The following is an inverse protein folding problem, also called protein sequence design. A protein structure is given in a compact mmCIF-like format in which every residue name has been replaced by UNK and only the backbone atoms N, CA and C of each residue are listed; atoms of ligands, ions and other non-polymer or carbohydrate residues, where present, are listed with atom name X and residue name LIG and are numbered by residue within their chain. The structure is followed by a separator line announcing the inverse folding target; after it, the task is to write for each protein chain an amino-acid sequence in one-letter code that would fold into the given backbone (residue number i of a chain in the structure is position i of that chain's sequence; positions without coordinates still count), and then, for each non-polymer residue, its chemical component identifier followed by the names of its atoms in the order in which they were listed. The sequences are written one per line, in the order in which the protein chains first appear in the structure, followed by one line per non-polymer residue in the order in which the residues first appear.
data_IF_856064417155
#
_entry.id   IF_856064417155
#
_cell.length_a   1.000
_cell.length_b   1.000
_cell.length_c   1.000
_cell.angle_alpha   90.00
_cell.angle_beta   90.00
_cell.angle_gamma   90.00
#
_symmetry.space_group_name_H-M   'P 1'
#
loop_
_entity.id
_entity.type
_entity.pdbx_description
1 polymer ?
#
# COMPACT_ATOMS: atom_id res chain seq x y z
N UNK A 1 -14.88 -28.48 -0.27
CA UNK A 1 -14.68 -28.05 -1.52
C UNK A 1 -13.85 -26.93 -2.20
N UNK A 2 -12.43 -27.43 -1.89
CA UNK A 2 -11.70 -25.93 -2.10
C UNK A 2 -11.57 -25.00 -3.59
N UNK A 3 -12.79 -25.07 -3.82
CA UNK A 3 -12.32 -24.31 -5.28
C UNK A 3 -11.75 -23.17 -5.32
N UNK A 4 -10.27 -23.11 -6.45
CA UNK A 4 -9.58 -21.91 -6.86
C UNK A 4 -9.96 -21.66 -8.09
N UNK A 5 -11.26 -20.90 -8.35
CA UNK A 5 -11.44 -20.79 -10.04
C UNK A 5 -10.99 -19.32 -10.91
N UNK A 6 -10.10 -18.83 -9.82
CA UNK A 6 -9.75 -17.45 -10.31
C UNK A 6 -8.35 -17.49 -10.42
N UNK A 7 -7.71 -17.54 -11.92
CA UNK A 7 -6.54 -17.59 -12.61
C UNK A 7 -6.20 -16.38 -12.53
N UNK A 8 -4.30 -16.85 -12.48
CA UNK A 8 -3.55 -15.71 -12.63
C UNK A 8 -3.76 -15.50 -14.20
N UNK A 9 -3.58 -14.60 -15.01
CA UNK A 9 -3.37 -13.91 -16.01
C UNK A 9 -2.30 -13.90 -16.90
N UNK A 10 -1.30 -13.93 -16.07
CA UNK A 10 0.44 -14.29 -16.84
C UNK A 10 0.57 -15.59 -16.92
N UNK A 11 1.12 -16.57 -18.04
CA UNK A 11 1.12 -17.22 -18.47
C UNK A 11 1.81 -17.97 -18.03
N UNK A 12 3.19 -17.39 -17.29
CA UNK A 12 4.13 -18.16 -16.70
C UNK A 12 3.79 -18.43 -15.21
N UNK A 13 3.01 -17.65 -14.53
CA UNK A 13 2.59 -17.74 -13.33
C UNK A 13 2.00 -18.74 -12.57
N UNK A 14 0.92 -19.46 -13.55
CA UNK A 14 -0.28 -19.96 -13.33
C UNK A 14 -0.70 -20.29 -12.27
N UNK A 15 -0.93 -19.92 -11.22
CA UNK A 15 -1.22 -19.61 -9.84
C UNK A 15 -2.67 -19.08 -9.67
N UNK A 16 -3.83 -20.03 -8.98
CA UNK A 16 -5.01 -20.00 -9.11
C UNK A 16 -5.79 -19.79 -7.34
N UNK A 17 -6.48 -18.98 -7.35
CA UNK A 17 -7.01 -18.30 -6.31
C UNK A 17 -8.19 -18.42 -6.08
N UNK A 18 -8.85 -18.74 -4.52
CA UNK A 18 -10.42 -19.06 -4.09
C UNK A 18 -11.31 -17.47 -4.59
N UNK A 19 -10.56 -16.56 -4.35
CA UNK A 19 -11.35 -15.10 -4.24
C UNK A 19 -10.58 -14.51 -5.84
N UNK A 20 -11.58 -13.30 -6.23
CA UNK A 20 -11.08 -12.24 -7.27
C UNK A 20 -9.97 -11.40 -6.65
N UNK A 21 -10.57 -11.02 -4.99
CA UNK A 21 -9.28 -9.79 -3.89
C UNK A 21 -7.82 -10.79 -4.20
N UNK A 22 -8.16 -12.00 -3.72
CA UNK A 22 -6.66 -12.79 -3.45
C UNK A 22 -5.64 -12.64 -4.78
N UNK A 23 -6.83 -12.83 -6.56
CA UNK A 23 -6.24 -13.06 -7.28
C UNK A 23 -5.44 -11.48 -7.44
N UNK A 24 -6.40 -10.58 -7.47
CA UNK A 24 -5.92 -8.88 -7.30
C UNK A 24 -4.46 -8.71 -7.24
N UNK A 25 -4.68 -9.07 -5.42
CA UNK A 25 -3.72 -8.72 -4.77
C UNK A 25 -2.10 -9.32 -5.26
N UNK A 26 -2.66 -10.54 -5.39
CA UNK A 26 -1.24 -10.87 -6.21
C UNK A 26 -0.76 -10.56 -7.08
N UNK A 27 -2.05 -10.02 -8.01
CA UNK A 27 -1.52 -9.74 -9.71
C UNK A 27 -0.45 -8.48 -9.25
N UNK A 28 -1.40 -7.58 -8.32
CA UNK A 28 -0.73 -6.51 -7.90
C UNK A 28 0.47 -6.31 -7.39
N UNK A 29 1.22 -7.36 -7.15
CA UNK A 29 2.31 -7.21 -5.76
C UNK A 29 3.37 -8.15 -6.44
N UNK A 30 2.74 -8.96 -7.44
CA UNK A 30 4.13 -9.98 -8.24
C UNK A 30 4.33 -9.49 -9.44
N UNK A 31 3.17 -9.13 -10.45
CA UNK A 31 2.95 -8.73 -11.66
C UNK A 31 2.98 -7.37 -12.07
N UNK A 32 2.08 -6.21 -11.33
CA UNK A 32 2.29 -5.01 -11.34
C UNK A 32 3.78 -4.04 -10.25
N UNK A 33 4.00 -5.42 -9.91
CA UNK A 33 5.48 -4.00 -9.19
C UNK A 33 5.10 -2.86 -8.20
N UNK A 34 5.34 -1.84 -8.06
CA UNK A 34 5.35 -1.13 -7.00
C UNK A 34 4.97 0.34 -8.26
N UNK A 35 4.10 0.26 -9.12
CA UNK A 35 3.77 1.64 -9.25
C UNK A 35 3.46 3.11 -9.23
N UNK A 36 3.50 3.18 -7.90
CA UNK A 36 3.11 4.32 -7.31
C UNK A 36 4.34 4.65 -6.32
N UNK A 37 5.15 5.66 -7.06
CA UNK A 37 6.54 6.27 -7.00
C UNK A 37 6.28 7.69 -6.53
N UNK A 38 6.75 8.13 -4.75
CA UNK A 38 7.07 9.63 -4.29
C UNK A 38 7.82 10.26 -5.40
N UNK A 39 7.00 11.25 -5.20
CA UNK A 39 7.53 12.73 -5.83
C UNK A 39 8.34 13.67 -4.91
N UNK A 40 8.37 13.42 -3.86
CA UNK A 40 8.69 14.48 -2.92
C UNK A 40 10.39 14.09 -2.81
N UNK A 41 10.78 15.13 -2.29
CA UNK A 41 11.95 15.21 -1.26
C UNK A 41 12.16 14.88 0.06
N UNK A 42 13.25 13.93 0.75
CA UNK A 42 13.60 13.92 1.90
C UNK A 42 14.09 14.49 2.85
N UNK A 43 14.27 14.17 4.04
CA UNK A 43 14.82 15.76 5.10
C UNK A 43 16.18 16.05 4.64
N UNK A 44 16.75 15.41 3.86
CA UNK A 44 17.99 16.16 3.33
C UNK A 44 18.48 16.12 1.94
N UNK A 45 17.01 16.83 1.71
CA UNK A 45 16.95 17.27 0.58
C UNK A 45 16.55 16.65 -0.88
N UNK A 46 17.43 15.32 -0.73
CA UNK A 46 17.24 14.40 -2.13
C UNK A 46 15.56 13.47 -2.17
N UNK A 47 15.44 13.70 -3.67
CA UNK A 47 14.11 12.97 -3.91
C UNK A 47 14.31 11.68 -3.55
N UNK A 48 12.89 11.47 -3.17
CA UNK A 48 12.30 10.43 -2.41
C UNK A 48 12.02 8.87 -3.34
N UNK A 49 13.40 8.10 -3.46
CA UNK A 49 13.10 7.08 -4.23
C UNK A 49 12.17 5.62 -3.80
N UNK A 50 11.13 5.89 -2.60
CA UNK A 50 10.65 4.96 -2.09
C UNK A 50 9.19 5.03 -3.14
N UNK A 51 8.87 3.61 -3.75
CA UNK A 51 8.03 3.12 -4.64
C UNK A 51 6.72 1.67 -3.79
N UNK A 52 5.37 2.27 -3.95
CA UNK A 52 4.74 1.21 -3.42
C UNK A 52 3.36 0.51 -4.27
N UNK A 53 3.36 -0.69 -4.22
CA UNK A 53 2.19 -1.33 -4.75
C UNK A 53 0.93 -1.01 -4.85
N UNK A 54 0.41 0.02 -3.71
CA UNK A 54 -0.67 0.52 -3.46
C UNK A 54 -0.68 2.08 -3.33
N UNK A 55 -1.89 2.50 -3.91
CA UNK A 55 -1.86 4.06 -3.45
C UNK A 55 -1.81 4.64 -2.08
N UNK A 56 -2.72 3.63 -1.40
CA UNK A 56 -3.26 4.29 -0.27
C UNK A 56 -1.66 4.76 0.59
N UNK A 57 -0.81 3.47 0.41
CA UNK A 57 0.82 3.56 1.20
C UNK A 57 1.37 4.15 0.76
N UNK A 58 1.67 4.89 -0.70
CA UNK A 58 2.18 5.96 -0.76
C UNK A 58 1.55 7.14 -0.76
N UNK A 59 -0.06 7.84 -0.38
CA UNK A 59 -0.70 8.82 0.42
C UNK A 59 -0.14 8.70 1.82
N UNK A 60 -0.47 7.48 2.44
CA UNK A 60 0.11 7.33 4.15
C UNK A 60 1.51 7.71 4.30
N UNK A 61 2.55 7.09 2.99
CA UNK A 61 4.30 7.36 3.17
C UNK A 61 4.25 9.05 2.91
N UNK A 62 3.76 10.10 1.90
CA UNK A 62 4.20 11.38 1.75
C UNK A 62 3.34 12.22 3.18
N UNK A 63 3.51 11.69 3.95
CA UNK A 63 2.44 12.52 5.37
C UNK A 63 4.07 12.26 6.04
N UNK A 64 5.01 11.54 5.62
CA UNK A 64 6.20 11.61 6.73
C UNK A 64 6.76 12.57 5.86
N UNK A 65 6.92 13.23 4.82
CA UNK A 65 7.60 14.58 4.27
C UNK A 65 6.77 15.70 4.48
N UNK A 66 5.63 15.52 4.91
CA UNK A 66 4.87 16.99 5.28
C UNK A 66 4.65 17.12 6.71
N UNK A 67 4.65 15.97 7.69
CA UNK A 67 4.38 15.76 8.79
C UNK A 67 3.15 15.98 9.16
N UNK A 68 2.00 15.62 8.12
CA UNK A 68 0.34 15.71 8.48
C UNK A 68 0.26 14.61 9.37
N UNK A 69 -0.77 14.89 10.50
CA UNK A 69 -1.19 13.71 11.16
C UNK A 69 -2.75 14.02 11.22
N UNK A 70 -3.48 13.61 10.49
CA UNK A 70 -5.01 14.08 10.45
C UNK A 70 -6.04 13.79 11.31
N UNK A 71 -5.42 12.51 11.98
CA UNK A 71 -6.17 11.38 12.71
C UNK A 71 -5.87 11.70 14.37
N UNK A 72 -7.03 12.74 14.66
CA UNK A 72 -6.25 12.88 16.28
C UNK A 72 -7.21 11.74 16.79
N UNK A 73 -6.96 11.35 18.10
CA UNK A 73 -7.40 10.52 19.03
C UNK A 73 -8.36 11.58 19.91
N UNK A 74 -9.51 10.91 20.40
CA UNK A 74 -10.64 11.57 21.44
C UNK A 74 -10.61 11.37 22.62
N UNK A 75 -9.37 10.65 23.28
CA UNK A 75 -9.41 10.44 24.32
C UNK A 75 -7.80 11.69 24.79
N UNK A 76 -6.94 10.93 23.82
CA UNK A 76 -5.40 11.71 23.98
C UNK A 76 -5.40 13.08 23.11
N UNK A 77 -4.64 14.08 23.41
CA UNK A 77 -3.85 15.09 22.74
C UNK A 77 -2.97 14.84 21.48
N UNK A 78 -2.87 13.06 21.28
CA UNK A 78 -2.04 12.60 19.86
C UNK A 78 -2.79 12.78 18.80
N UNK A 79 -1.99 12.92 17.83
CA UNK A 79 -2.31 12.79 16.13
C UNK A 79 -1.64 11.66 15.46
N UNK A 80 -2.07 11.39 14.99
CA UNK A 80 -0.93 9.83 14.31
C UNK A 80 -1.40 10.34 12.62
N UNK A 81 -0.38 9.50 11.71
CA UNK A 81 -0.44 10.08 10.35
C UNK A 81 -0.86 9.14 9.63
N UNK A 82 -1.74 7.69 10.46
CA UNK A 82 -2.60 6.72 9.59
C UNK A 82 -3.74 6.57 10.79
N UNK A 83 -4.50 5.81 10.21
CA UNK A 83 -5.84 5.19 11.28
C UNK A 83 -5.84 4.22 11.63
N UNK A 84 -4.77 4.23 12.74
CA UNK A 84 -4.05 2.90 13.68
C UNK A 84 -5.49 2.84 14.92
N UNK A 85 -6.10 2.18 15.13
CA UNK A 85 -6.98 1.81 16.35
C UNK A 85 -5.89 1.73 17.58
N UNK A 86 -6.32 2.68 18.54
CA UNK A 86 -6.06 3.04 19.51
C UNK A 86 -6.40 1.59 20.53
N UNK A 87 -4.97 0.74 20.76
CA UNK A 87 -5.38 -0.93 21.35
C UNK A 87 -4.79 0.03 23.23
#
# INVERSE_FOLDING_TARGET
MDAKPYKCADPVCGKTFPSVVQLTSHYRNAHNGKPYRCVEHNNNGRRCDMAFGRKYSLTVHVRTHTKEKPFACQECPMKFSEKVGHI
#
